data_IF_557214095181
#
_entry.id   IF_557214095181
#
_cell.length_a   1.000
_cell.length_b   1.000
_cell.length_c   1.000
_cell.angle_alpha   90.00
_cell.angle_beta   90.00
_cell.angle_gamma   90.00
#
_symmetry.space_group_name_H-M   'P 1'
#
loop_
_entity.id
_entity.type
_entity.pdbx_description
1 polymer ?
#
# COMPACT_ATOMS: atom_id res chain seq x y z
N UNK A 1 -50.71 45.88 14.38
CA UNK A 1 -50.64 46.73 13.19
C UNK A 1 -49.91 45.00 12.68
N UNK A 2 -50.70 44.44 11.97
CA UNK A 2 -50.58 44.15 9.96
C UNK A 2 -49.22 43.98 9.90
N UNK A 3 -49.03 42.94 8.99
CA UNK A 3 -49.93 41.73 8.10
C UNK A 3 -48.94 41.18 7.04
N UNK A 4 -49.35 40.07 6.71
CA UNK A 4 -48.86 39.84 5.06
C UNK A 4 -47.34 39.55 4.93
N UNK A 5 -47.02 37.80 4.56
CA UNK A 5 -47.09 37.26 2.88
C UNK A 5 -46.06 38.23 1.72
N UNK A 6 -45.62 37.05 1.34
CA UNK A 6 -44.98 37.31 -0.10
C UNK A 6 -43.62 36.71 -0.43
N UNK A 7 -43.85 35.08 -1.02
CA UNK A 7 -44.20 34.45 -2.36
C UNK A 7 -43.01 34.93 -3.66
N UNK A 8 -42.62 33.71 -3.88
CA UNK A 8 -41.93 33.67 -5.27
C UNK A 8 -41.41 34.42 -6.71
N UNK A 9 -40.40 34.35 -6.97
CA UNK A 9 -39.80 33.73 -8.20
C UNK A 9 -39.22 33.00 -8.50
N UNK A 10 -38.64 32.10 -9.19
CA UNK A 10 -38.14 31.57 -9.93
C UNK A 10 -37.45 31.66 -11.24
N UNK A 11 -36.10 31.38 -11.51
CA UNK A 11 -35.26 31.48 -12.49
C UNK A 11 -34.43 30.45 -12.97
N UNK A 12 -35.16 29.29 -14.33
CA UNK A 12 -34.31 28.73 -14.93
C UNK A 12 -33.25 29.42 -15.95
N UNK A 13 -32.45 29.03 -16.13
CA UNK A 13 -31.46 29.36 -17.79
C UNK A 13 -30.67 27.86 -17.82
N UNK A 14 -30.84 27.01 -18.66
CA UNK A 14 -30.87 25.78 -19.35
C UNK A 14 -29.47 26.60 -20.28
N UNK A 15 -28.08 25.69 -20.48
CA UNK A 15 -27.17 25.73 -21.39
C UNK A 15 -27.37 24.38 -22.01
N UNK A 16 -27.16 24.06 -23.22
CA UNK A 16 -26.84 22.76 -23.85
C UNK A 16 -26.08 23.43 -25.00
N UNK A 17 -24.68 22.24 -25.29
CA UNK A 17 -23.68 22.31 -26.42
C UNK A 17 -23.56 21.16 -26.48
N UNK A 18 -23.68 19.88 -26.93
CA UNK A 18 -23.45 20.00 -28.50
C UNK A 18 -22.22 19.03 -28.85
N UNK A 19 -22.23 17.67 -29.56
CA UNK A 19 -21.07 16.88 -29.57
C UNK A 19 -20.82 16.90 -31.13
N UNK A 20 -19.45 17.02 -31.75
CA UNK A 20 -19.27 16.82 -33.11
C UNK A 20 -17.55 16.30 -32.76
N UNK A 21 -17.17 15.05 -33.50
CA UNK A 21 -16.54 15.02 -34.35
C UNK A 21 -15.46 13.50 -34.64
N UNK A 22 -15.81 12.55 -35.26
CA UNK A 22 -15.19 11.90 -35.57
C UNK A 22 -13.65 11.52 -36.60
N UNK A 23 -12.43 11.08 -36.39
CA UNK A 23 -12.24 10.15 -37.55
C UNK A 23 -10.54 9.07 -37.63
N UNK A 24 -9.94 8.41 -38.29
CA UNK A 24 -9.73 6.94 -37.91
C UNK A 24 -8.23 6.92 -38.55
N UNK A 25 -7.32 6.50 -37.84
CA UNK A 25 -6.18 5.85 -38.06
C UNK A 25 -5.74 4.62 -37.63
N UNK A 26 -5.68 3.50 -38.17
CA UNK A 26 -5.11 2.16 -38.85
C UNK A 26 -4.44 2.58 -39.69
N UNK A 27 -3.27 2.12 -39.49
CA UNK A 27 -2.09 1.83 -40.58
C UNK A 27 -0.78 1.03 -40.09
N UNK A 28 -0.81 -0.02 -40.71
CA UNK A 28 0.69 -1.16 -40.63
C UNK A 28 1.92 -0.65 -40.27
N UNK A 29 2.74 -1.02 -39.37
CA UNK A 29 4.09 -1.51 -39.95
C UNK A 29 4.80 -2.37 -39.57
N UNK A 30 5.52 -2.13 -40.50
CA UNK A 30 6.56 -3.68 -41.17
C UNK A 30 7.21 -4.16 -40.18
N UNK A 31 7.19 -5.50 -40.37
CA UNK A 31 7.91 -6.43 -39.31
C UNK A 31 9.12 -5.97 -38.76
N UNK A 32 9.80 -5.35 -39.85
CA UNK A 32 11.53 -4.72 -39.52
C UNK A 32 12.15 -4.43 -38.63
N UNK A 33 11.17 -2.89 -38.21
CA UNK A 33 11.28 -1.97 -37.28
C UNK A 33 11.61 -2.67 -36.12
N UNK A 34 11.14 -3.47 -35.89
CA UNK A 34 10.91 -4.53 -34.19
C UNK A 34 12.08 -4.99 -34.18
N UNK A 35 12.84 -5.59 -34.67
CA UNK A 35 14.33 -6.18 -34.69
C UNK A 35 15.13 -5.33 -34.53
N UNK A 36 15.48 -4.02 -35.32
CA UNK A 36 16.54 -3.30 -34.81
C UNK A 36 16.17 -2.50 -33.43
N UNK A 37 14.82 -2.25 -33.25
CA UNK A 37 14.89 -1.68 -31.79
C UNK A 37 15.01 -2.73 -30.44
N UNK A 38 15.69 -4.05 -30.39
CA UNK A 38 15.49 -5.10 -29.77
C UNK A 38 17.18 -4.90 -29.43
N UNK A 39 18.15 -4.78 -30.62
CA UNK A 39 19.68 -4.47 -30.32
C UNK A 39 20.00 -3.57 -29.40
N UNK A 40 19.17 -2.17 -29.31
CA UNK A 40 19.61 -1.01 -29.16
C UNK A 40 19.19 -0.95 -27.10
N UNK A 41 18.29 -1.93 -27.09
CA UNK A 41 17.77 -1.56 -25.41
C UNK A 41 18.89 -3.25 -24.68
N UNK A 42 20.08 -3.53 -25.43
CA UNK A 42 20.72 -4.51 -24.72
C UNK A 42 21.89 -4.47 -24.77
N UNK A 43 22.16 -3.34 -24.50
CA UNK A 43 23.66 -2.60 -24.35
C UNK A 43 23.62 -1.63 -23.44
N UNK A 44 22.57 -1.03 -22.69
CA UNK A 44 22.44 -0.24 -21.37
C UNK A 44 22.95 -0.50 -20.20
N UNK A 45 24.16 -0.49 -19.41
CA UNK A 45 24.33 -0.99 -18.27
C UNK A 45 23.68 -0.25 -17.15
N UNK A 46 22.52 -0.68 -16.54
CA UNK A 46 21.89 -0.47 -15.45
C UNK A 46 22.76 -0.31 -14.15
N UNK A 47 22.35 0.98 -13.49
CA UNK A 47 22.75 1.36 -12.19
C UNK A 47 21.83 2.02 -11.44
N UNK A 48 21.65 1.40 -10.24
CA UNK A 48 20.41 1.56 -8.80
C UNK A 48 18.92 0.75 -8.91
N UNK A 49 18.85 -0.60 -8.16
CA UNK A 49 17.24 -0.33 -8.02
C UNK A 49 16.62 0.51 -7.75
N UNK A 50 15.75 0.85 -8.37
CA UNK A 50 14.53 1.51 -7.93
C UNK A 50 13.55 0.47 -7.94
N UNK A 51 12.67 0.71 -6.97
CA UNK A 51 10.93 0.03 -6.55
C UNK A 51 10.74 -0.20 -7.75
N UNK A 52 10.79 -1.88 -8.05
CA UNK A 52 9.82 -1.94 -9.19
C UNK A 52 8.48 -3.02 -8.34
N UNK A 53 7.74 -1.76 -7.97
CA UNK A 53 6.54 -2.18 -8.31
C UNK A 53 6.13 -2.01 -9.50
N UNK A 54 5.47 -2.87 -10.86
CA UNK A 54 4.60 -2.56 -12.27
C UNK A 54 4.28 -1.11 -11.90
N UNK A 55 4.25 -0.44 -12.74
CA UNK A 55 3.28 0.65 -12.94
C UNK A 55 1.81 0.69 -12.90
N UNK A 56 1.54 0.95 -11.63
CA UNK A 56 0.63 0.38 -11.19
C UNK A 56 -0.60 1.59 -11.75
N UNK A 57 -2.02 1.74 -12.07
CA UNK A 57 -2.89 2.34 -12.38
C UNK A 57 -3.67 3.20 -11.19
N UNK A 58 -4.35 4.02 -11.07
CA UNK A 58 -4.47 4.75 -9.44
C UNK A 58 -5.52 3.51 -8.64
N UNK A 59 -6.28 2.92 -9.83
CA UNK A 59 -7.14 1.69 -9.72
C UNK A 59 -6.09 1.08 -8.97
N UNK A 60 -5.83 0.79 -9.09
CA UNK A 60 -4.57 -0.41 -8.82
C UNK A 60 -3.77 0.28 -7.38
N UNK A 61 -3.58 1.07 -7.14
CA UNK A 61 -2.91 1.66 -6.13
C UNK A 61 -4.07 1.94 -4.79
N UNK A 62 -5.04 2.39 -5.48
CA UNK A 62 -6.04 2.34 -4.23
C UNK A 62 -6.58 1.20 -3.43
N UNK A 63 -6.61 0.07 -4.39
CA UNK A 63 -6.73 -1.90 -3.97
C UNK A 63 -5.75 -1.73 -3.46
N UNK A 64 -4.32 -1.79 -3.60
CA UNK A 64 -3.41 -1.78 -2.73
C UNK A 64 -3.18 -0.65 -1.50
N UNK A 65 -3.17 0.13 -1.17
CA UNK A 65 -3.43 1.13 0.37
C UNK A 65 -5.26 0.69 0.89
N UNK A 66 -5.74 0.12 0.40
CA UNK A 66 -6.68 -0.43 1.17
C UNK A 66 -6.17 -1.60 2.07
N UNK A 67 -5.87 -2.76 1.53
CA UNK A 67 -4.72 -3.96 1.68
C UNK A 67 -3.77 -3.51 2.64
N UNK A 68 -2.92 -2.67 2.76
CA UNK A 68 -2.31 -2.03 3.29
C UNK A 68 -3.04 -1.24 4.93
N UNK A 69 -4.30 -0.83 4.88
CA UNK A 69 -5.01 -0.17 6.02
C UNK A 69 -5.71 -1.62 6.42
N UNK A 70 -6.24 -2.62 5.96
CA UNK A 70 -6.75 -3.18 6.67
C UNK A 70 -5.47 -4.39 7.64
N UNK A 71 -4.35 -4.44 6.88
CA UNK A 71 -3.09 -5.24 7.64
C UNK A 71 -2.68 -4.32 8.91
N UNK A 72 -2.59 -2.81 8.85
CA UNK A 72 -2.38 -2.00 9.58
C UNK A 72 -3.17 -1.94 11.00
N UNK A 73 -4.46 -2.03 9.87
CA UNK A 73 -5.80 -2.05 11.38
C UNK A 73 -6.00 -3.45 12.28
N UNK A 74 -5.58 -4.47 11.37
CA UNK A 74 -5.94 -5.89 12.45
C UNK A 74 -4.54 -5.88 12.94
N UNK A 75 -3.54 -5.60 12.71
CA UNK A 75 -2.38 -6.10 13.25
C UNK A 75 -1.91 -5.17 14.25
N UNK A 76 -2.24 -3.42 14.29
CA UNK A 76 -1.98 -2.67 15.08
C UNK A 76 -2.90 -1.78 15.41
N UNK A 77 -4.05 -1.72 15.32
CA UNK A 77 -5.27 -0.67 15.45
C UNK A 77 -5.09 -0.10 17.27
N UNK A 78 -4.44 -0.71 17.96
CA UNK A 78 -4.19 -0.46 19.46
C UNK A 78 -3.08 0.26 19.81
N UNK A 79 -1.78 0.15 19.03
CA UNK A 79 -0.53 0.91 19.07
C UNK A 79 -0.75 2.29 18.36
N UNK A 80 0.70 2.81 18.88
CA UNK A 80 0.71 4.16 18.33
C UNK A 80 1.20 4.35 16.78
N UNK A 81 1.11 5.49 16.56
CA UNK A 81 0.85 5.69 15.20
C UNK A 81 2.45 5.03 14.58
N UNK A 82 3.38 5.13 15.24
CA UNK A 82 5.17 4.38 14.98
C UNK A 82 4.82 3.05 14.94
N UNK A 83 3.69 2.37 16.22
CA UNK A 83 4.09 1.71 16.07
C UNK A 83 3.14 0.62 14.77
N UNK A 84 2.53 1.49 14.41
CA UNK A 84 1.22 1.03 13.26
C UNK A 84 2.30 1.38 11.83
N UNK A 85 3.14 2.33 11.85
CA UNK A 85 3.75 2.85 10.68
C UNK A 85 4.82 1.64 10.61
N UNK A 86 5.98 1.18 11.58
CA UNK A 86 6.65 0.00 11.67
C UNK A 86 6.13 -1.77 11.29
N UNK A 87 4.85 -1.81 11.14
CA UNK A 87 4.19 -3.04 10.97
C UNK A 87 3.71 -2.59 9.33
N UNK A 88 3.46 -1.48 8.70
CA UNK A 88 3.47 -0.99 7.88
C UNK A 88 5.12 -1.21 6.66
N UNK A 89 5.82 -0.83 7.43
CA UNK A 89 7.16 -0.76 6.70
C UNK A 89 7.36 -2.13 6.46
N UNK A 90 7.25 -3.17 7.75
CA UNK A 90 7.50 -4.91 7.21
C UNK A 90 6.89 -5.01 5.84
N UNK A 91 5.53 -4.65 6.34
CA UNK A 91 4.57 -5.15 5.05
C UNK A 91 4.95 -4.69 3.33
N UNK A 92 5.65 -3.51 3.05
CA UNK A 92 6.23 -2.82 2.53
C UNK A 92 7.56 -3.61 1.68
N UNK A 93 8.32 -4.15 3.08
CA UNK A 93 9.75 -4.32 2.48
C UNK A 93 9.15 -6.03 2.34
N UNK A 94 8.24 -6.53 2.81
CA UNK A 94 7.81 -7.75 2.26
C UNK A 94 7.37 -7.80 0.52
N UNK A 95 6.57 -6.70 0.30
CA UNK A 95 5.95 -6.43 -0.87
C UNK A 95 7.28 -6.22 -1.64
N UNK A 96 8.28 -5.50 -1.91
CA UNK A 96 9.92 -5.49 -2.24
C UNK A 96 10.60 -6.49 -2.27
N UNK A 97 10.46 -7.45 -1.87
CA UNK A 97 11.75 -8.28 -1.57
C UNK A 97 11.42 -9.70 -2.58
N UNK A 98 11.89 -10.14 -3.24
CA UNK A 98 11.69 -11.37 -4.01
C UNK A 98 11.35 -13.12 -3.38
N UNK A 99 11.48 -12.58 -1.59
CA UNK A 99 11.02 -13.58 -1.27
C UNK A 99 9.70 -13.83 -0.80
N UNK A 100 8.74 -12.69 -1.23
CA UNK A 100 7.19 -12.76 -0.97
C UNK A 100 6.68 -12.38 -2.09
N UNK A 101 5.43 -12.76 -2.43
CA UNK A 101 4.51 -11.59 -3.38
C UNK A 101 5.27 -10.91 -3.81
N UNK A 102 4.63 -9.73 -4.63
CA UNK A 102 5.47 -8.86 -5.31
C UNK A 102 4.52 -7.77 -5.11
N UNK A 103 3.25 -7.87 -4.48
CA UNK A 103 2.62 -6.39 -4.14
C UNK A 103 1.81 -6.57 -2.63
N UNK A 104 1.82 -5.31 -1.90
CA UNK A 104 0.59 -5.24 -0.96
C UNK A 104 -0.26 -6.45 -0.49
N UNK A 105 -1.18 -6.41 -1.59
CA UNK A 105 -2.46 -7.19 -1.32
C UNK A 105 -1.66 -8.65 -1.30
N UNK A 106 -0.87 -9.01 -2.57
CA UNK A 106 -0.44 -10.79 -2.12
C UNK A 106 0.14 -10.67 -0.98
N UNK A 107 0.95 -10.02 -0.32
CA UNK A 107 1.74 -10.29 0.95
C UNK A 107 0.91 -10.39 2.32
N UNK A 108 -0.25 -9.46 2.08
CA UNK A 108 -1.60 -9.57 3.38
C UNK A 108 -2.29 -10.71 2.86
N UNK A 109 -2.90 -10.89 1.64
CA UNK A 109 -3.32 -12.80 1.69
C UNK A 109 -2.35 -13.77 1.30
N UNK A 110 -1.27 -13.70 1.86
CA UNK A 110 -0.20 -14.47 1.48
C UNK A 110 -0.81 -16.13 2.18
N UNK A 111 -0.89 -16.95 1.45
CA UNK A 111 -1.61 -18.05 2.20
C UNK A 111 -3.17 -17.73 3.04
N UNK A 112 -3.88 -17.06 2.85
CA UNK A 112 -5.26 -16.89 3.60
C UNK A 112 -6.19 -18.05 3.41
N UNK A 113 -6.05 -19.00 1.92
CA UNK A 113 -6.42 -19.92 1.87
C UNK A 113 -6.12 -21.40 3.04
N UNK A 114 -4.94 -20.95 3.41
CA UNK A 114 -4.64 -22.05 4.55
C UNK A 114 -4.73 -21.92 6.00
N UNK A 115 -6.09 -22.68 6.08
CA UNK A 115 -6.93 -21.98 7.86
C UNK A 115 -5.30 -22.05 8.66
N UNK A 116 -4.86 -21.43 9.62
CA UNK A 116 -4.10 -21.09 10.39
C UNK A 116 -2.65 -21.42 10.10
N UNK A 117 -2.61 -20.74 8.95
CA UNK A 117 -1.13 -20.77 8.29
C UNK A 117 -1.02 -19.47 6.99
N UNK A 118 -1.70 -18.48 7.21
CA UNK A 118 -2.00 -17.48 6.58
C UNK A 118 -0.87 -15.82 7.33
N UNK A 119 -0.39 -15.48 6.25
CA UNK A 119 1.11 -14.61 7.05
C UNK A 119 -0.28 -13.72 7.94
N UNK A 120 -1.38 -13.11 7.76
CA UNK A 120 -1.53 -12.29 8.94
C UNK A 120 -3.07 -13.04 8.88
N UNK A 121 -3.11 -13.04 10.78
CA UNK A 121 -4.45 -14.34 10.98
C UNK A 121 -5.86 -13.54 10.57
N UNK A 122 -6.00 -12.67 10.44
CA UNK A 122 -7.45 -12.23 10.26
C UNK A 122 -7.82 -12.63 9.00
N UNK A 123 -6.88 -12.59 7.89
CA UNK A 123 -7.25 -13.42 6.33
C UNK A 123 -7.68 -14.87 6.43
N UNK A 124 -7.86 -15.53 7.58
CA UNK A 124 -7.89 -17.20 7.54
C UNK A 124 -8.75 -17.71 8.62
N UNK A 125 -8.47 -16.50 9.76
CA UNK A 125 -9.47 -16.63 10.96
C UNK A 125 -10.51 -17.41 11.45
N UNK A 126 -11.53 -16.76 9.79
CA UNK A 126 -12.98 -17.30 9.65
C UNK A 126 -13.82 -15.55 10.81
N UNK A 127 -13.33 -15.10 11.02
CA UNK A 127 -13.70 -13.37 10.69
C UNK A 127 -13.97 -12.48 10.49
N UNK A 128 -14.69 -11.64 10.37
CA UNK A 128 -14.88 -10.78 9.60
C UNK A 128 -13.78 -9.50 9.58
N UNK A 129 -13.54 -9.38 8.55
CA UNK A 129 -12.17 -8.87 7.94
C UNK A 129 -12.98 -6.94 8.03
N UNK A 130 -13.88 -6.73 8.48
CA UNK A 130 -15.17 -5.62 8.67
C UNK A 130 -14.14 -4.55 10.13
N UNK A 131 -13.90 -3.79 9.53
CA UNK A 131 -13.61 -2.66 10.23
C UNK A 131 -14.34 -2.36 11.08
N UNK A 132 -14.37 -2.39 12.55
CA UNK A 132 -15.96 -1.99 13.46
C UNK A 132 -15.00 -0.50 14.24
N UNK A 133 -14.30 -0.28 14.36
CA UNK A 133 -13.90 0.70 15.12
C UNK A 133 -13.50 1.99 14.15
N UNK A 134 -14.01 2.87 13.78
CA UNK A 134 -14.24 3.97 12.44
C UNK A 134 -13.00 5.00 13.07
N UNK A 135 -12.46 5.17 14.13
CA UNK A 135 -11.59 6.37 14.68
C UNK A 135 -9.76 5.07 14.16
N UNK A 136 -9.84 4.43 14.48
CA UNK A 136 -8.88 3.58 13.66
C UNK A 136 -8.46 2.94 12.45
N UNK A 137 -9.63 2.86 12.05
CA UNK A 137 -9.80 2.56 10.91
C UNK A 137 -9.73 3.96 9.66
N UNK A 138 -9.83 5.05 9.92
CA UNK A 138 -9.51 6.43 9.69
C UNK A 138 -8.35 6.73 9.48
N UNK A 139 -7.93 6.28 10.59
CA UNK A 139 -6.06 6.09 11.23
C UNK A 139 -5.64 5.49 10.16
N UNK A 140 -5.74 4.04 10.05
CA UNK A 140 -5.12 3.26 9.32
C UNK A 140 -5.11 3.53 7.52
N UNK A 141 -6.18 4.05 7.32
CA UNK A 141 -6.13 4.49 5.78
C UNK A 141 -5.40 5.58 5.89
N UNK A 142 -5.34 6.93 6.62
CA UNK A 142 -4.70 8.19 6.45
C UNK A 142 -2.99 7.84 6.41
N UNK A 143 -2.54 6.71 7.11
CA UNK A 143 -1.20 6.22 7.26
C UNK A 143 -0.75 6.15 6.03
N UNK A 144 -1.95 4.51 5.58
CA UNK A 144 -1.33 4.20 4.36
C UNK A 144 -1.26 4.97 2.90
N UNK A 145 -1.86 5.69 2.99
CA UNK A 145 -2.10 6.73 2.02
C UNK A 145 -0.95 7.60 1.80
N UNK A 146 -0.47 8.20 2.94
CA UNK A 146 0.89 8.60 3.35
C UNK A 146 1.90 7.71 2.79
N UNK A 147 2.13 6.58 3.78
CA UNK A 147 3.29 5.72 3.25
C UNK A 147 3.37 5.35 1.47
N UNK A 148 2.47 5.48 0.86
CA UNK A 148 2.56 4.94 -0.41
C UNK A 148 2.30 6.18 -1.24
N UNK A 149 2.54 7.27 -0.74
CA UNK A 149 2.28 8.52 -1.76
C UNK A 149 3.58 8.92 -1.86
N UNK A 150 4.17 9.04 -3.35
CA UNK A 150 5.63 9.18 -3.39
C UNK A 150 5.87 10.58 -3.29
N UNK A 151 5.02 11.54 -4.09
CA UNK A 151 4.87 13.10 -3.93
C UNK A 151 4.03 13.65 -3.40
N UNK A 152 3.70 13.91 -1.99
CA UNK A 152 3.08 13.72 -0.61
C UNK A 152 4.24 14.78 -0.03
N UNK A 153 3.64 15.65 0.67
CA UNK A 153 4.14 16.84 1.00
C UNK A 153 5.33 16.25 2.50
N UNK A 154 5.84 17.34 2.93
CA UNK A 154 6.93 17.02 4.40
C UNK A 154 6.33 16.04 5.50
N UNK A 155 5.02 16.72 6.06
CA UNK A 155 4.22 16.39 7.19
C UNK A 155 3.76 14.73 7.45
N UNK A 156 3.96 14.26 6.30
CA UNK A 156 3.90 12.55 6.04
C UNK A 156 5.12 11.97 6.23
N UNK A 157 6.21 12.71 5.76
CA UNK A 157 7.36 11.92 6.07
C UNK A 157 7.96 11.69 7.39
N UNK A 158 7.38 12.86 8.27
CA UNK A 158 7.46 13.06 9.66
C UNK A 158 7.48 11.69 10.38
N UNK A 159 6.63 10.56 10.41
CA UNK A 159 6.59 9.32 11.07
C UNK A 159 7.82 8.03 10.35
N UNK A 160 7.94 8.58 8.74
CA UNK A 160 8.68 7.74 8.15
C UNK A 160 10.25 8.15 9.23
N UNK A 161 10.19 9.52 9.54
CA UNK A 161 11.65 9.65 10.63
C UNK A 161 11.60 9.16 11.53
N UNK A 162 10.69 9.14 12.49
CA UNK A 162 10.51 8.62 14.16
C UNK A 162 10.88 7.07 13.65
N UNK A 163 10.16 6.60 12.57
CA UNK A 163 10.24 5.29 12.17
C UNK A 163 11.93 4.20 11.96
N UNK A 164 12.70 5.46 11.41
CA UNK A 164 14.15 5.03 11.03
C UNK A 164 15.06 4.02 11.08
N UNK A 165 14.87 3.70 12.61
CA UNK A 165 15.92 2.83 13.04
C UNK A 165 14.94 1.43 12.55
N UNK A 166 14.07 1.44 12.43
CA UNK A 166 12.77 0.16 11.38
C UNK A 166 13.06 -0.02 10.29
N UNK A 167 13.46 0.75 9.58
CA UNK A 167 13.59 1.04 7.86
C UNK A 167 13.88 -0.28 7.34
N UNK A 168 14.64 -1.49 7.99
CA UNK A 168 15.37 -2.98 7.43
C UNK A 168 14.45 -3.98 8.33
N UNK A 169 13.02 -3.37 8.85
CA UNK A 169 12.58 -4.69 9.88
C UNK A 169 11.92 -5.40 8.65
N UNK A 170 11.71 -6.46 8.89
CA UNK A 170 10.95 -7.51 7.71
C UNK A 170 10.35 -8.59 8.54
N UNK A 171 10.05 -8.48 9.83
CA UNK A 171 9.20 -9.40 10.61
C UNK A 171 9.21 -8.52 12.07
N UNK A 172 8.31 -9.60 12.86
CA UNK A 172 7.71 -8.77 13.87
C UNK A 172 7.06 -9.85 14.78
N UNK A 173 6.65 -10.02 16.17
CA UNK A 173 6.24 -10.96 16.75
C UNK A 173 5.15 -10.02 18.03
N UNK A 174 4.24 -9.76 18.25
CA UNK A 174 3.91 -9.57 19.99
C UNK A 174 4.98 -10.08 20.82
N UNK A 175 5.00 -9.38 21.94
CA UNK A 175 5.45 -9.32 23.11
C UNK A 175 5.31 -10.78 23.82
N UNK A 176 4.12 -11.06 23.55
CA UNK A 176 3.25 -12.26 24.66
C UNK A 176 3.52 -13.28 23.72
N UNK A 177 3.69 -13.32 22.42
CA UNK A 177 4.15 -14.61 21.90
C UNK A 177 5.74 -14.85 21.60
N UNK A 178 6.65 -15.93 21.37
CA UNK A 178 7.69 -16.44 21.70
C UNK A 178 7.63 -17.68 20.24
N UNK A 179 7.74 -17.04 18.68
CA UNK A 179 8.30 -17.79 17.46
C UNK A 179 9.79 -18.66 17.89
N UNK A 180 10.07 -19.58 17.47
CA UNK A 180 11.45 -20.33 16.98
C UNK A 180 12.20 -19.39 16.50
N UNK A 181 11.32 -19.03 14.96
CA UNK A 181 11.92 -18.25 14.08
C UNK A 181 12.73 -16.70 14.16
N UNK A 182 12.33 -16.39 15.67
CA UNK A 182 13.05 -15.06 16.13
C UNK A 182 14.60 -15.06 16.29
N UNK A 183 14.91 -16.44 16.83
CA UNK A 183 16.23 -16.81 17.30
C UNK A 183 16.99 -16.86 16.24
N UNK A 184 16.68 -16.49 15.19
CA UNK A 184 17.22 -16.81 13.76
C UNK A 184 17.65 -15.69 13.29
N UNK A 185 16.78 -14.60 13.68
CA UNK A 185 16.84 -13.26 12.76
C UNK A 185 17.70 -12.03 14.23
N UNK A 186 18.04 -10.47 13.46
CA UNK A 186 18.35 -9.84 14.20
C UNK A 186 17.59 -8.97 14.84
N UNK A 187 17.70 -8.72 16.21
CA UNK A 187 16.92 -7.40 16.68
C UNK A 187 16.95 -6.18 16.12
N UNK A 188 15.96 -5.92 15.87
CA UNK A 188 16.41 -3.99 15.47
C UNK A 188 15.69 -3.49 16.32
N UNK A 189 14.89 -3.78 17.40
CA UNK A 189 13.66 -3.04 18.75
C UNK A 189 12.65 -3.48 18.92
N UNK A 190 11.86 -2.36 19.82
CA UNK A 190 10.43 -2.79 19.80
C UNK A 190 9.58 -1.55 19.75
N UNK A 191 8.54 -1.18 19.82
CA UNK A 191 7.32 -0.29 19.67
C UNK A 191 5.83 -0.92 20.25
N UNK A 192 5.87 -0.27 21.26
CA UNK A 192 4.95 -0.67 22.05
C UNK A 192 4.56 -2.54 22.08
N UNK A 193 3.63 -2.82 22.03
CA UNK A 193 3.57 -4.42 21.96
C UNK A 193 4.08 -5.39 21.00
N UNK A 194 5.30 -4.43 20.10
CA UNK A 194 5.36 -5.43 18.70
C UNK A 194 7.14 -5.50 18.87
N UNK A 195 7.74 -6.54 18.78
CA UNK A 195 9.53 -6.65 18.63
C UNK A 195 9.74 -6.83 16.96
N UNK A 196 10.50 -6.13 16.58
CA UNK A 196 10.70 -6.16 15.16
C UNK A 196 11.78 -6.42 14.89
N UNK A 197 12.16 -7.53 13.80
CA UNK A 197 13.43 -8.29 13.42
C UNK A 197 14.00 -8.08 12.23
N UNK A 198 14.97 -8.12 11.60
CA UNK A 198 15.58 -7.85 10.54
C UNK A 198 15.80 -9.38 9.95
N UNK A 199 15.83 -10.12 8.67
CA UNK A 199 15.98 -10.82 8.11
C UNK A 199 17.16 -10.98 6.66
N UNK A 200 18.51 -11.14 6.65
CA UNK A 200 19.59 -11.16 5.74
C UNK A 200 18.72 -11.62 4.13
N UNK A 201 18.11 -12.70 4.32
CA UNK A 201 17.64 -13.19 3.52
C UNK A 201 16.77 -12.35 2.64
N UNK A 202 15.33 -12.05 3.43
CA UNK A 202 14.88 -11.37 2.81
C UNK A 202 15.30 -9.65 2.13
N UNK A 203 16.28 -8.86 2.80
CA UNK A 203 17.03 -7.86 2.50
C UNK A 203 17.83 -8.38 1.61
N UNK A 204 18.69 -9.19 1.10
CA UNK A 204 19.27 -9.09 -0.35
C UNK A 204 18.51 -9.57 -1.26
N UNK A 205 16.99 -9.34 -1.18
CA UNK A 205 16.33 -9.86 -1.99
C UNK A 205 15.42 -8.63 -2.67
N UNK A 206 16.18 -7.60 -1.88
CA UNK A 206 14.91 -6.51 -2.41
C UNK A 206 15.61 -5.82 -3.80
#
# INVERSE_FOLDING_TARGET
>A
MRSLRGLFVAALAVFAASAANASPFIGNLAAGAVQQAVQQVLSVPVRRPKLQMPSLTTAQMRVEAQCLSLGIYHEARGESIEGQAAVAQVILNRARSKSYPSSICGVIYQNAYKLNRCQFSFTCDRVSDFPRDEKSWRRAIKLSEALLCANCSHAERSVLKSIAPFHRATHYHATYVRPVWARKLRLVGRIGTHIFFESDRVLRRM
#
